data_IF_353671489446
#
_entry.id   IF_353671489446
#
_cell.length_a   1.000
_cell.length_b   1.000
_cell.length_c   1.000
_cell.angle_alpha   90.00
_cell.angle_beta   90.00
_cell.angle_gamma   90.00
#
_symmetry.space_group_name_H-M   'P 1'
#
loop_
_entity.id
_entity.type
_entity.pdbx_description
1 polymer ?
#
# COMPACT_ATOMS: atom_id res chain seq x y z
N UNK A 1 5.37 -12.92 22.09
CA UNK A 1 4.90 -12.72 20.79
C UNK A 1 4.85 -13.66 19.61
N UNK A 2 3.22 -13.50 19.27
CA UNK A 2 3.23 -14.78 18.47
C UNK A 2 4.24 -14.56 17.88
N UNK A 3 4.71 -15.99 17.30
CA UNK A 3 5.50 -16.41 16.25
C UNK A 3 5.11 -16.41 15.41
N UNK A 4 4.87 -15.86 13.66
CA UNK A 4 4.58 -16.15 12.79
C UNK A 4 5.31 -17.30 12.30
N UNK A 5 4.20 -17.91 11.34
CA UNK A 5 4.79 -19.21 10.55
C UNK A 5 5.53 -18.69 9.77
N UNK A 6 6.58 -19.67 9.06
CA UNK A 6 6.96 -18.77 7.71
C UNK A 6 6.14 -18.92 6.66
N UNK A 7 4.92 -19.21 6.49
CA UNK A 7 3.74 -18.96 5.55
C UNK A 7 3.26 -17.59 6.02
N UNK A 8 2.80 -17.55 7.02
CA UNK A 8 2.54 -16.07 7.53
C UNK A 8 3.37 -14.52 6.97
N UNK A 9 4.88 -14.89 7.12
CA UNK A 9 5.90 -14.14 6.81
C UNK A 9 5.68 -13.97 5.12
N UNK A 10 5.48 -14.95 4.77
CA UNK A 10 5.28 -14.99 3.39
C UNK A 10 4.50 -14.28 2.33
N UNK A 11 2.79 -14.38 3.52
CA UNK A 11 1.51 -13.73 2.32
C UNK A 11 1.72 -12.20 3.06
N UNK A 12 2.25 -11.98 4.67
CA UNK A 12 2.81 -10.47 4.83
C UNK A 12 3.79 -9.87 3.98
N UNK A 13 4.99 -10.38 3.01
CA UNK A 13 5.63 -9.78 2.33
C UNK A 13 4.95 -9.88 0.83
N UNK A 14 3.94 -10.27 0.63
CA UNK A 14 3.29 -10.31 -0.88
C UNK A 14 2.09 -9.24 -0.59
N UNK A 15 1.40 -9.25 0.75
CA UNK A 15 0.91 -7.92 1.36
C UNK A 15 1.59 -6.56 0.98
N UNK A 16 2.77 -6.59 1.33
CA UNK A 16 3.63 -5.20 1.41
C UNK A 16 3.85 -4.79 0.02
N UNK A 17 4.58 -6.04 -0.69
CA UNK A 17 4.67 -5.67 -2.57
C UNK A 17 3.08 -5.04 -2.89
N UNK A 18 1.98 -5.64 -2.47
CA UNK A 18 1.25 -5.23 -3.20
C UNK A 18 0.44 -4.03 -2.66
N UNK A 19 0.78 -3.50 -1.54
CA UNK A 19 0.41 -2.12 -0.95
C UNK A 19 1.50 -1.11 -1.77
N UNK A 20 2.45 -1.29 -1.99
CA UNK A 20 3.93 -0.66 -2.54
C UNK A 20 3.20 -0.41 -4.32
N UNK A 21 2.87 -1.45 -5.05
CA UNK A 21 2.75 -1.53 -5.96
C UNK A 21 1.09 -0.99 -6.35
N UNK A 22 0.38 -0.51 -5.55
CA UNK A 22 -0.99 0.28 -5.68
C UNK A 22 -0.22 1.34 -5.45
N UNK A 23 0.05 2.22 -4.47
CA UNK A 23 0.55 3.04 -3.96
C UNK A 23 1.29 4.03 -5.15
N UNK A 24 2.34 3.09 -5.96
CA UNK A 24 3.13 3.63 -7.17
C UNK A 24 1.51 3.62 -8.42
N UNK A 25 0.71 2.71 -8.86
CA UNK A 25 -0.23 2.95 -9.65
C UNK A 25 -1.25 3.71 -9.60
N UNK A 26 -1.27 4.20 -8.22
CA UNK A 26 -2.65 5.32 -7.85
C UNK A 26 -1.85 6.63 -8.24
N UNK A 27 -0.31 6.61 -8.01
CA UNK A 27 0.14 8.51 -8.18
C UNK A 27 0.52 8.34 -9.36
N UNK A 28 0.75 7.41 -10.37
CA UNK A 28 0.65 7.14 -12.19
C UNK A 28 -0.58 7.92 -12.77
N UNK A 29 -1.69 7.09 -11.81
CA UNK A 29 -2.94 7.42 -12.59
C UNK A 29 -3.79 9.06 -12.12
N UNK A 30 -3.33 9.09 -10.51
CA UNK A 30 -3.28 10.43 -10.27
C UNK A 30 -2.93 11.70 -10.91
N UNK A 31 -1.44 11.44 -11.60
CA UNK A 31 -0.68 11.91 -12.39
C UNK A 31 -1.69 12.32 -14.22
N UNK A 32 -2.19 11.10 -14.34
CA UNK A 32 -2.46 10.80 -15.70
C UNK A 32 -3.99 11.56 -15.73
N UNK A 33 -4.73 11.57 -14.86
CA UNK A 33 -5.66 11.85 -14.84
C UNK A 33 -6.05 13.61 -14.64
N UNK A 34 -7.20 14.09 -15.61
CA UNK A 34 -7.41 15.16 -15.92
C UNK A 34 -8.95 16.00 -14.94
N UNK A 35 -9.04 14.66 -14.35
CA UNK A 35 -10.29 15.08 -14.05
C UNK A 35 -9.80 15.28 -12.01
N UNK A 36 -10.07 16.65 -11.62
CA UNK A 36 -9.44 16.76 -10.54
C UNK A 36 -10.38 15.77 -8.95
N UNK A 37 -11.46 15.16 -9.37
CA UNK A 37 -12.27 14.22 -8.35
C UNK A 37 -11.60 12.84 -8.25
N UNK A 38 -11.21 12.53 -9.43
CA UNK A 38 -10.47 10.98 -9.86
C UNK A 38 -9.24 11.22 -9.36
N UNK A 39 -8.37 12.67 -9.66
CA UNK A 39 -6.80 12.78 -9.26
C UNK A 39 -7.08 12.85 -7.22
N UNK A 40 -8.31 13.67 -7.06
CA UNK A 40 -8.08 13.75 -5.25
C UNK A 40 -8.64 11.95 -4.98
N UNK A 41 -9.18 11.38 -5.59
CA UNK A 41 -9.43 10.02 -5.36
C UNK A 41 -7.85 8.97 -5.44
N UNK A 42 -7.27 8.87 -5.64
CA UNK A 42 -5.98 7.60 -6.28
C UNK A 42 -5.34 8.54 -5.90
N UNK A 43 -5.11 10.16 -4.81
CA UNK A 43 -4.00 10.24 -4.36
C UNK A 43 -4.78 9.93 -2.91
N UNK A 44 -5.84 9.98 -2.06
CA UNK A 44 -6.01 9.61 -1.22
C UNK A 44 -6.30 7.95 -0.97
N UNK A 45 -6.39 7.35 -2.23
CA UNK A 45 -6.13 5.90 -2.16
C UNK A 45 -4.44 5.46 -1.82
N UNK A 46 -3.48 6.37 -2.47
CA UNK A 46 -2.29 5.90 -2.31
C UNK A 46 -1.46 6.12 -1.26
N UNK A 47 -2.45 7.40 -0.29
CA UNK A 47 -1.81 7.56 1.13
C UNK A 47 -2.40 6.21 1.95
N UNK A 48 -3.47 5.81 1.66
CA UNK A 48 -3.94 4.62 2.30
C UNK A 48 -3.44 3.54 2.38
N UNK A 49 -2.63 3.58 1.15
CA UNK A 49 -1.92 2.00 0.74
C UNK A 49 -0.52 2.54 1.57
N UNK A 50 -0.10 3.62 1.59
CA UNK A 50 1.65 3.87 1.86
C UNK A 50 1.37 3.84 4.00
N UNK A 51 0.14 4.56 4.56
CA UNK A 51 -0.04 3.80 5.71
C UNK A 51 -0.10 2.38 6.22
N UNK A 52 -1.00 2.49 5.78
CA UNK A 52 -0.87 0.57 5.64
C UNK A 52 0.27 -0.20 5.35
N UNK A 53 1.09 0.19 4.47
CA UNK A 53 2.21 -0.73 4.52
C UNK A 53 2.81 -0.14 6.13
N UNK A 54 3.33 0.93 6.23
CA UNK A 54 3.87 1.78 7.42
C UNK A 54 3.73 0.81 8.46
N UNK A 55 2.36 1.00 8.94
CA UNK A 55 1.93 0.15 9.89
C UNK A 55 1.78 -1.51 9.97
N UNK A 56 2.08 -2.32 8.63
CA UNK A 56 2.42 -3.24 8.80
C UNK A 56 3.93 -3.35 8.99
N UNK A 57 5.15 -2.54 8.16
CA UNK A 57 6.17 -2.92 8.82
C UNK A 57 6.49 -2.60 10.34
N UNK A 58 5.88 -1.46 10.99
CA UNK A 58 5.85 -1.48 12.12
C UNK A 58 5.57 -2.51 13.17
N UNK A 59 4.69 -3.60 12.63
CA UNK A 59 4.27 -4.62 13.34
C UNK A 59 5.11 -6.02 13.01
N UNK A 60 6.01 -5.78 12.12
CA UNK A 60 7.22 -6.69 11.68
C UNK A 60 8.60 -6.60 11.95
N UNK A 61 8.73 -4.79 12.29
CA UNK A 61 9.88 -4.62 13.61
C UNK A 61 10.22 -5.01 14.77
#
# INVERSE_FOLDING_TARGET
MMQLSTKELLYLDDILTMQQNMTKTLNDYATRCQDPQLKALCQNLANRCQNNFNSLIRHLS
#
